data_IF_048384338412
#
_entry.id   IF_048384338412
#
_cell.length_a   1.000
_cell.length_b   1.000
_cell.length_c   1.000
_cell.angle_alpha   90.00
_cell.angle_beta   90.00
_cell.angle_gamma   90.00
#
_symmetry.space_group_name_H-M   'P 1'
#
loop_
_entity.id
_entity.type
_entity.pdbx_description
1 polymer ?
#
# COMPACT_ATOMS: atom_id res chain seq x y z
N UNK A 1 57.94 -7.48 -14.09
CA UNK A 1 56.71 -7.47 -13.19
C UNK A 1 57.22 -8.57 -11.76
N UNK A 2 57.12 -8.43 -10.91
CA UNK A 2 57.67 -9.16 -9.83
C UNK A 2 56.62 -9.85 -9.12
N UNK A 3 56.48 -11.22 -8.75
CA UNK A 3 56.04 -12.35 -8.27
C UNK A 3 54.90 -11.75 -7.41
N UNK A 4 55.07 -10.93 -6.60
CA UNK A 4 53.87 -10.52 -6.41
C UNK A 4 52.74 -9.12 -7.23
N UNK A 5 52.97 -8.54 -8.02
CA UNK A 5 52.43 -8.26 -9.14
C UNK A 5 51.47 -9.14 -9.78
N UNK A 6 52.41 -10.59 -10.10
CA UNK A 6 51.60 -11.51 -10.45
C UNK A 6 50.50 -12.38 -9.87
N UNK A 7 50.89 -12.37 -8.53
CA UNK A 7 49.81 -12.96 -7.50
C UNK A 7 48.78 -11.82 -7.15
N UNK A 8 48.95 -10.60 -7.66
CA UNK A 8 47.63 -9.93 -7.20
C UNK A 8 46.87 -9.20 -8.18
N UNK A 9 47.32 -9.61 -9.79
CA UNK A 9 46.68 -9.82 -10.58
C UNK A 9 45.53 -11.30 -10.22
N UNK A 10 46.23 -11.97 -10.65
CA UNK A 10 45.75 -13.63 -10.21
C UNK A 10 44.32 -13.27 -9.47
N UNK A 11 44.58 -13.00 -7.91
CA UNK A 11 43.67 -12.96 -7.16
C UNK A 11 42.47 -11.94 -7.32
N UNK A 12 43.14 -10.60 -8.01
CA UNK A 12 42.12 -9.59 -8.51
C UNK A 12 40.93 -9.98 -9.57
N UNK A 13 41.55 -10.74 -10.35
CA UNK A 13 41.16 -12.01 -11.34
C UNK A 13 40.09 -12.69 -10.99
N UNK A 14 40.27 -13.09 -9.88
CA UNK A 14 39.34 -14.63 -9.98
C UNK A 14 38.94 -13.97 -9.00
N UNK A 15 38.69 -12.75 -8.11
CA UNK A 15 37.68 -11.70 -7.55
C UNK A 15 36.75 -11.59 -8.50
N UNK A 16 36.94 -10.84 -9.29
CA UNK A 16 36.23 -10.53 -10.42
C UNK A 16 35.27 -11.55 -11.30
N UNK A 17 36.25 -12.12 -11.60
CA UNK A 17 35.13 -13.37 -12.10
C UNK A 17 34.34 -13.88 -11.04
N UNK A 18 35.04 -14.17 -9.65
CA UNK A 18 34.47 -14.54 -9.13
C UNK A 18 32.66 -14.06 -8.48
N UNK A 19 32.96 -12.81 -8.09
CA UNK A 19 31.37 -11.59 -8.22
C UNK A 19 30.98 -11.57 -9.61
N UNK A 20 31.52 -11.64 -10.94
CA UNK A 20 30.71 -11.78 -12.14
C UNK A 20 29.89 -13.06 -12.21
N UNK A 21 30.43 -14.42 -12.02
CA UNK A 21 29.34 -15.52 -11.45
C UNK A 21 28.49 -15.34 -10.58
N UNK A 22 28.65 -14.60 -9.43
CA UNK A 22 27.84 -14.55 -8.29
C UNK A 22 26.81 -14.05 -8.76
N UNK A 23 27.14 -12.75 -9.52
CA UNK A 23 25.98 -11.93 -9.86
C UNK A 23 25.29 -12.04 -10.82
N UNK A 24 25.49 -13.45 -12.25
CA UNK A 24 25.12 -13.74 -12.89
C UNK A 24 24.53 -14.97 -12.46
N UNK A 25 24.64 -15.63 -11.44
CA UNK A 25 23.79 -16.66 -10.75
C UNK A 25 22.64 -16.09 -10.14
N UNK A 26 22.58 -15.13 -9.52
CA UNK A 26 21.64 -14.33 -8.89
C UNK A 26 20.37 -13.66 -10.03
N UNK A 27 21.09 -13.16 -10.91
CA UNK A 27 20.69 -12.74 -11.76
C UNK A 27 19.27 -13.87 -12.65
N UNK A 28 20.19 -15.06 -12.93
CA UNK A 28 19.71 -16.01 -13.85
C UNK A 28 18.46 -16.81 -12.41
N UNK A 29 18.40 -16.53 -11.35
CA UNK A 29 17.71 -17.23 -10.21
C UNK A 29 16.45 -15.91 -9.63
N UNK A 30 16.90 -14.71 -10.19
CA UNK A 30 15.56 -13.43 -10.45
C UNK A 30 15.01 -13.83 -11.32
N UNK A 31 15.16 -14.17 -12.47
CA UNK A 31 14.66 -14.27 -13.49
C UNK A 31 13.64 -15.18 -13.93
N UNK A 32 14.08 -16.85 -13.24
CA UNK A 32 13.32 -17.78 -14.08
C UNK A 32 12.52 -18.35 -12.44
N UNK A 33 12.46 -18.40 -11.72
CA UNK A 33 11.49 -19.26 -10.11
C UNK A 33 11.77 -18.77 -8.95
N UNK A 34 10.04 -18.13 -8.01
CA UNK A 34 10.05 -17.62 -6.80
C UNK A 34 10.34 -18.72 -5.99
N UNK A 35 9.94 -19.75 -6.13
CA UNK A 35 9.56 -20.89 -5.53
C UNK A 35 10.61 -21.51 -5.20
N UNK A 36 12.04 -21.52 -6.07
CA UNK A 36 13.23 -21.53 -5.55
C UNK A 36 13.82 -20.94 -4.45
N UNK A 37 13.45 -19.29 -4.76
CA UNK A 37 14.13 -18.89 -3.41
C UNK A 37 14.06 -18.98 -2.54
N UNK A 38 12.48 -18.71 -2.03
CA UNK A 38 12.43 -19.18 -0.52
C UNK A 38 13.42 -20.07 0.40
N UNK A 39 13.53 -21.18 -0.39
CA UNK A 39 14.39 -22.28 0.66
C UNK A 39 16.03 -22.25 0.52
N UNK A 40 16.60 -20.93 -0.70
CA UNK A 40 17.65 -21.05 -0.22
C UNK A 40 18.14 -19.22 -0.06
N UNK A 41 17.26 -18.32 -0.10
CA UNK A 41 17.75 -16.79 0.21
C UNK A 41 17.93 -16.85 1.63
N UNK A 42 17.47 -17.89 2.82
CA UNK A 42 18.50 -17.46 3.84
C UNK A 42 20.02 -18.62 3.90
N UNK A 43 20.51 -19.54 3.48
CA UNK A 43 21.64 -19.83 2.79
C UNK A 43 22.54 -19.12 1.61
N UNK A 44 22.28 -17.95 1.13
CA UNK A 44 22.72 -16.76 0.89
C UNK A 44 22.48 -15.92 0.79
N UNK A 45 22.08 -15.52 2.26
CA UNK A 45 22.37 -14.42 2.91
C UNK A 45 23.17 -14.89 3.64
N UNK A 46 23.16 -15.46 4.49
CA UNK A 46 24.51 -15.91 5.05
C UNK A 46 25.83 -16.26 4.79
N UNK A 47 26.16 -16.32 3.72
CA UNK A 47 27.11 -16.55 2.44
C UNK A 47 27.30 -15.31 2.62
N UNK A 48 26.72 -14.06 1.85
CA UNK A 48 26.65 -12.77 2.00
C UNK A 48 27.38 -11.90 3.29
N UNK A 49 26.83 -12.20 4.01
CA UNK A 49 27.23 -11.86 5.29
C UNK A 49 28.30 -12.28 5.88
N UNK A 50 28.73 -13.67 5.47
CA UNK A 50 30.02 -13.58 5.70
C UNK A 50 30.98 -13.51 4.85
N UNK A 51 30.95 -13.50 3.40
CA UNK A 51 31.97 -12.23 2.74
C UNK A 51 32.14 -11.48 2.93
N UNK A 52 31.35 -10.41 3.09
CA UNK A 52 31.18 -8.98 3.39
C UNK A 52 31.62 -9.09 4.77
N UNK A 53 31.71 -9.41 5.49
CA UNK A 53 32.56 -9.84 7.27
C UNK A 53 33.69 -9.98 6.31
N UNK A 54 33.86 -11.02 5.98
CA UNK A 54 35.56 -11.32 5.52
C UNK A 54 36.08 -10.04 4.98
N UNK A 55 35.36 -9.72 4.03
CA UNK A 55 35.74 -8.24 3.49
C UNK A 55 36.41 -7.25 4.43
N UNK A 56 35.09 -6.73 5.15
CA UNK A 56 35.43 -5.73 6.17
C UNK A 56 37.01 -5.83 6.78
N UNK A 57 36.55 -7.38 7.27
CA UNK A 57 37.89 -7.58 8.44
C UNK A 57 39.38 -7.35 7.84
N UNK A 58 39.11 -7.82 6.18
CA UNK A 58 40.33 -7.70 5.26
C UNK A 58 40.62 -5.83 5.47
N UNK A 59 40.21 -4.88 4.79
CA UNK A 59 40.16 -3.83 4.64
C UNK A 59 40.59 -2.78 5.61
N UNK A 60 39.75 -3.35 6.91
CA UNK A 60 40.02 -2.99 8.26
C UNK A 60 41.54 -3.17 8.89
N UNK A 61 41.85 -4.40 8.85
CA UNK A 61 43.44 -4.69 9.21
C UNK A 61 44.57 -3.98 8.27
N UNK A 62 43.81 -3.56 6.54
CA UNK A 62 44.80 -3.21 5.71
C UNK A 62 44.79 -1.80 6.14
N UNK A 63 43.88 -1.19 6.26
CA UNK A 63 43.60 0.23 7.02
C UNK A 63 44.73 0.42 7.67
N UNK A 64 44.29 -0.27 9.14
CA UNK A 64 45.02 -0.18 10.21
C UNK A 64 46.47 -0.57 10.03
N UNK A 65 47.08 -1.07 9.19
CA UNK A 65 48.36 -1.46 9.25
C UNK A 65 48.88 -0.51 8.55
N UNK A 66 48.02 0.15 7.36
CA UNK A 66 48.72 1.73 6.68
C UNK A 66 48.70 2.97 7.43
N UNK A 67 47.62 2.98 8.45
CA UNK A 67 47.86 4.09 9.70
C UNK A 67 48.59 3.94 9.96
N UNK A 68 49.20 2.64 10.90
CA UNK A 68 50.46 2.30 11.60
C UNK A 68 51.75 2.69 10.99
N UNK A 69 51.63 1.96 9.99
CA UNK A 69 53.05 2.77 9.10
C UNK A 69 53.45 4.02 8.30
N UNK A 70 52.49 4.68 8.88
CA UNK A 70 52.47 6.10 8.25
C UNK A 70 52.59 6.95 9.97
N UNK A 71 52.19 6.03 10.63
CA UNK A 71 53.03 7.00 12.55
C UNK A 71 54.15 6.62 12.77
N UNK A 72 54.51 5.28 12.35
CA UNK A 72 55.77 4.58 12.21
C UNK A 72 56.97 5.79 11.32
N UNK A 73 56.54 6.82 10.68
CA UNK A 73 57.14 7.73 9.79
C UNK A 73 58.15 7.04 8.64
N UNK A 74 57.82 5.57 8.52
CA UNK A 74 58.40 4.53 7.07
C UNK A 74 58.45 5.49 5.67
N UNK A 75 59.35 5.51 4.96
CA UNK A 75 59.28 6.20 3.83
C UNK A 75 58.22 5.48 3.17
N UNK A 76 57.60 6.41 2.08
CA UNK A 76 57.28 5.94 1.14
C UNK A 76 55.44 5.78 1.99
N UNK A 77 55.00 5.30 3.09
CA UNK A 77 54.26 5.36 3.55
C UNK A 77 53.03 7.02 3.70
N UNK A 78 52.97 7.57 3.39
CA UNK A 78 52.52 9.05 3.24
C UNK A 78 51.89 8.79 1.23
N UNK A 79 52.70 8.34 0.75
CA UNK A 79 51.84 8.42 -0.75
C UNK A 79 51.12 7.37 -1.23
N UNK A 80 51.02 6.06 -0.29
CA UNK A 80 50.46 5.63 -0.13
C UNK A 80 49.35 5.41 0.39
N UNK A 81 49.26 6.00 1.50
CA UNK A 81 47.92 7.31 2.31
C UNK A 81 47.02 7.43 1.16
N UNK A 82 47.69 8.70 0.41
CA UNK A 82 47.22 9.64 -0.41
C UNK A 82 46.64 8.66 -1.50
N UNK A 83 47.14 7.67 -2.30
CA UNK A 83 46.60 6.92 -3.38
C UNK A 83 45.60 6.02 -2.64
N UNK A 84 45.55 5.66 -1.57
CA UNK A 84 44.54 4.93 -0.38
C UNK A 84 43.22 5.38 -0.75
N UNK A 85 43.62 7.04 -0.30
CA UNK A 85 42.27 7.91 0.01
C UNK A 85 41.69 8.67 -1.61
N UNK A 86 42.73 8.45 -2.29
CA UNK A 86 41.77 8.54 -3.51
C UNK A 86 40.82 7.64 -4.24
N UNK A 87 41.72 6.16 -3.79
CA UNK A 87 41.15 5.41 -4.62
C UNK A 87 39.49 5.28 -3.69
N UNK A 88 39.47 5.18 -2.73
CA UNK A 88 38.85 4.84 -1.56
C UNK A 88 37.24 6.42 -1.94
N UNK A 89 37.28 7.15 -1.90
CA UNK A 89 36.77 8.48 -2.55
C UNK A 89 36.43 8.41 -3.92
N UNK A 90 37.05 7.86 -4.77
CA UNK A 90 36.54 7.30 -6.32
C UNK A 90 35.39 6.27 -6.22
N UNK A 91 35.63 5.37 -5.33
CA UNK A 91 34.73 3.87 -4.66
C UNK A 91 33.31 4.92 -4.03
N UNK A 92 33.63 5.53 -2.92
CA UNK A 92 32.29 5.35 -2.37
C UNK A 92 31.79 6.90 -2.47
N UNK A 93 32.48 7.66 -2.99
CA UNK A 93 31.33 8.92 -3.46
C UNK A 93 29.84 8.62 -4.19
N UNK A 94 30.12 8.17 -6.12
CA UNK A 94 29.08 7.45 -6.22
C UNK A 94 28.30 6.89 -5.73
N UNK A 95 28.38 5.72 -4.80
CA UNK A 95 28.20 4.74 -4.31
C UNK A 95 27.09 5.61 -3.49
N UNK A 96 27.32 6.59 -2.35
CA UNK A 96 26.56 7.39 -1.60
C UNK A 96 25.55 8.02 -2.72
N UNK A 97 25.57 8.78 -3.19
CA UNK A 97 25.24 9.18 -4.03
C UNK A 97 24.09 8.80 -4.74
N UNK A 98 24.55 7.40 -5.46
CA UNK A 98 23.40 6.58 -5.64
C UNK A 98 22.54 6.27 -5.10
N UNK A 99 23.25 6.03 -3.31
CA UNK A 99 22.26 5.39 -2.08
C UNK A 99 21.28 6.44 -2.28
N UNK A 100 21.58 7.92 -1.73
CA UNK A 100 20.78 8.77 -1.42
C UNK A 100 19.78 9.10 -2.22
N UNK A 101 20.03 9.38 -3.47
CA UNK A 101 19.27 10.05 -4.59
C UNK A 101 18.07 8.81 -4.38
N UNK A 102 18.67 7.53 -5.24
CA UNK A 102 17.43 6.54 -4.19
C UNK A 102 16.69 6.00 -3.28
N UNK A 103 17.30 6.77 -1.91
CA UNK A 103 16.40 6.95 -0.71
C UNK A 103 15.47 7.98 -0.95
N UNK A 104 15.86 9.05 -1.74
CA UNK A 104 14.83 10.47 -1.87
C UNK A 104 13.72 9.61 -2.60
N UNK A 105 13.87 8.78 -4.01
CA UNK A 105 13.27 8.53 -4.91
C UNK A 105 12.14 7.54 -4.60
N UNK A 106 13.28 6.69 -3.71
CA UNK A 106 11.85 5.94 -3.04
C UNK A 106 11.25 5.67 -2.08
N UNK A 107 11.18 6.88 -1.20
CA UNK A 107 9.94 7.92 0.12
C UNK A 107 9.21 8.80 -0.51
N UNK A 108 9.85 9.27 -1.49
CA UNK A 108 8.51 10.16 -2.20
C UNK A 108 7.75 9.48 -3.56
N UNK A 109 8.39 8.45 -4.29
CA UNK A 109 7.83 7.91 -5.28
C UNK A 109 6.76 6.70 -3.99
N UNK A 110 6.58 6.30 -2.89
CA UNK A 110 5.69 5.45 -2.18
C UNK A 110 4.68 6.67 -1.99
N UNK A 111 4.71 7.79 -1.32
CA UNK A 111 4.30 8.84 -0.66
C UNK A 111 3.46 9.11 -1.83
N UNK A 112 3.86 10.12 -2.97
CA UNK A 112 3.00 9.83 -3.99
C UNK A 112 1.95 9.19 -4.88
N UNK A 113 2.22 7.79 -4.86
CA UNK A 113 1.50 6.82 -5.33
C UNK A 113 0.77 6.22 -4.44
N UNK A 114 0.70 6.26 -3.49
CA UNK A 114 0.18 5.37 -2.16
C UNK A 114 -1.13 7.00 -2.14
N UNK A 115 -0.74 8.16 -1.71
CA UNK A 115 -1.90 9.30 -1.91
C UNK A 115 -3.37 9.35 -2.93
N UNK A 116 -2.53 9.51 -3.80
CA UNK A 116 -3.56 9.25 -5.40
C UNK A 116 -4.30 8.22 -5.16
N UNK A 117 -3.73 6.98 -4.87
CA UNK A 117 -4.98 5.60 -4.91
C UNK A 117 -5.96 5.37 -3.90
N UNK A 118 -5.45 5.92 -2.81
CA UNK A 118 -6.52 6.38 -1.42
C UNK A 118 -7.57 7.08 -1.86
N UNK A 119 -7.09 7.98 -2.19
CA UNK A 119 -8.01 9.39 -2.29
C UNK A 119 -9.06 9.03 -3.57
N UNK A 120 -8.67 8.20 -4.85
CA UNK A 120 -9.08 7.78 -5.36
C UNK A 120 -10.15 6.70 -5.40
N UNK A 121 -9.55 5.85 -4.14
CA UNK A 121 -10.39 4.70 -4.25
C UNK A 121 -10.83 5.14 -2.70
N UNK A 122 -11.33 6.11 -2.33
CA UNK A 122 -12.07 6.80 -1.58
C UNK A 122 -13.45 7.46 -2.23
N UNK A 123 -13.21 8.39 -3.14
CA UNK A 123 -13.81 9.22 -4.23
C UNK A 123 -15.28 8.80 -5.03
N UNK A 124 -14.17 6.59 -5.68
CA UNK A 124 -14.86 5.79 -5.61
C UNK A 124 -15.89 5.28 -4.89
N UNK A 125 -15.68 4.61 -4.02
CA UNK A 125 -16.36 3.95 -2.67
C UNK A 125 -17.23 5.28 -2.36
N UNK A 126 -17.50 6.86 -1.97
CA UNK A 126 -18.43 7.35 -2.16
C UNK A 126 -19.37 8.01 -3.11
N UNK A 127 -18.98 7.71 -4.35
CA UNK A 127 -19.99 8.15 -5.28
C UNK A 127 -20.79 6.51 -5.47
N UNK A 128 -20.02 5.47 -5.54
CA UNK A 128 -20.86 4.29 -5.50
C UNK A 128 -21.89 4.16 -4.25
N UNK A 129 -21.32 4.69 -2.84
CA UNK A 129 -22.16 5.28 -1.87
C UNK A 129 -23.36 5.77 -1.74
N UNK A 130 -22.99 7.16 -2.31
CA UNK A 130 -24.21 7.86 -3.08
C UNK A 130 -25.35 6.97 -4.28
N UNK A 131 -24.84 7.12 -5.02
CA UNK A 131 -25.18 6.35 -5.92
C UNK A 131 -26.16 5.11 -5.59
N UNK A 132 -25.85 4.25 -4.63
CA UNK A 132 -26.99 3.13 -4.09
C UNK A 132 -27.77 3.83 -3.18
N UNK A 133 -27.57 4.98 -2.46
CA UNK A 133 -28.24 5.40 -1.59
C UNK A 133 -29.36 6.07 -2.40
N UNK A 134 -29.19 6.87 -3.51
CA UNK A 134 -30.26 7.40 -4.58
C UNK A 134 -31.15 6.10 -5.69
N UNK A 135 -30.10 5.09 -5.78
CA UNK A 135 -31.12 4.21 -6.07
C UNK A 135 -32.17 3.19 -5.09
N UNK A 136 -31.39 3.47 -3.46
CA UNK A 136 -32.54 2.74 -2.95
C UNK A 136 -33.90 3.87 -2.11
N UNK A 137 -33.69 5.01 -2.74
CA UNK A 137 -34.72 6.13 -2.48
C UNK A 137 -35.67 5.97 -3.55
N UNK A 138 -35.37 6.04 -4.66
CA UNK A 138 -35.91 6.47 -5.82
C UNK A 138 -36.46 4.92 -5.83
N UNK A 139 -36.41 3.63 -5.61
CA UNK A 139 -37.31 2.36 -5.39
C UNK A 139 -38.17 2.64 -4.57
N UNK A 140 -38.08 2.76 -3.15
CA UNK A 140 -38.72 2.99 -1.77
C UNK A 140 -39.70 4.06 -2.74
N UNK A 141 -39.64 5.38 -3.38
CA UNK A 141 -40.34 6.15 -3.54
C UNK A 141 -41.45 5.79 -5.07
N UNK A 142 -40.91 5.31 -5.41
CA UNK A 142 -41.48 3.89 -6.41
C UNK A 142 -42.73 3.23 -6.07
N UNK A 143 -42.08 2.58 -5.31
CA UNK A 143 -42.68 1.39 -4.54
C UNK A 143 -43.84 1.83 -3.90
N UNK A 144 -43.46 3.04 -3.05
CA UNK A 144 -44.93 4.07 -2.11
C UNK A 144 -45.72 4.51 -2.82
N UNK A 145 -45.18 4.70 -4.14
CA UNK A 145 -46.24 5.47 -4.93
C UNK A 145 -47.39 4.69 -5.67
N UNK A 146 -46.79 3.73 -6.09
CA UNK A 146 -48.18 2.47 -6.72
C UNK A 146 -48.77 2.15 -5.15
N UNK A 147 -48.28 1.74 -4.10
CA UNK A 147 -48.87 1.38 -3.18
C UNK A 147 -49.86 2.23 -2.62
N UNK A 148 -49.97 3.21 -2.68
CA UNK A 148 -50.89 4.67 -2.66
C UNK A 148 -52.29 4.70 -3.90
N UNK A 149 -51.31 4.61 -5.34
CA UNK A 149 -52.51 4.31 -5.96
C UNK A 149 -53.75 3.02 -5.68
N UNK A 150 -53.09 1.79 -5.49
CA UNK A 150 -53.63 0.66 -4.86
C UNK A 150 -54.78 1.30 -3.83
N UNK A 151 -54.37 1.68 -2.45
CA UNK A 151 -54.83 2.34 -1.59
C UNK A 151 -56.16 3.02 -2.33
N UNK A 152 -56.19 3.74 -2.69
CA UNK A 152 -57.13 5.08 -3.57
C UNK A 152 -58.40 4.02 -4.21
N UNK A 153 -58.30 2.92 -4.34
CA UNK A 153 -58.84 2.10 -5.27
C UNK A 153 -59.54 1.15 -3.94
N UNK A 154 -59.21 1.42 -2.47
CA UNK A 154 -59.67 0.32 -1.75
C UNK A 154 -60.80 0.96 -1.21
N UNK A 155 -61.94 0.40 -0.98
CA UNK A 155 -63.08 0.83 0.18
C UNK A 155 -62.56 1.61 1.31
N UNK A 156 -63.32 2.17 2.38
CA UNK A 156 -62.34 2.63 3.57
C UNK A 156 -62.45 2.11 4.76
N UNK A 157 -63.53 0.96 5.18
CA UNK A 157 -63.45 0.02 5.87
C UNK A 157 -62.82 -1.20 5.83
N UNK A 158 -61.81 -1.47 4.69
CA UNK A 158 -60.73 -2.03 4.57
C UNK A 158 -59.33 -1.45 4.73
N UNK A 159 -58.99 -0.33 4.76
CA UNK A 159 -58.06 0.23 4.57
C UNK A 159 -56.53 -0.25 6.10
N UNK A 160 -57.35 -0.33 7.24
CA UNK A 160 -56.20 -0.45 8.06
C UNK A 160 -55.60 -2.11 7.91
N UNK A 161 -56.28 -2.79 7.69
CA UNK A 161 -55.33 -4.29 7.48
C UNK A 161 -55.13 -4.35 5.65
N UNK A 162 -55.49 -3.30 5.03
CA UNK A 162 -54.88 -2.70 3.80
C UNK A 162 -52.96 -2.20 4.15
N UNK A 163 -53.13 -1.36 4.82
CA UNK A 163 -51.86 -0.78 5.21
C UNK A 163 -50.51 -1.62 5.95
N UNK A 164 -51.57 -2.63 6.50
CA UNK A 164 -50.38 -3.95 7.95
C UNK A 164 -49.93 -4.57 6.17
N UNK A 165 -50.59 -4.99 5.71
CA UNK A 165 -50.00 -6.19 4.63
C UNK A 165 -48.86 -5.20 3.63
N UNK A 166 -49.18 -3.77 3.32
CA UNK A 166 -48.70 -3.20 2.46
C UNK A 166 -47.61 -2.92 3.41
N UNK A 167 -47.31 -3.05 4.77
CA UNK A 167 -46.08 -2.74 5.20
C UNK A 167 -45.43 -3.89 5.28
N UNK A 168 -45.74 -4.99 5.52
CA UNK A 168 -45.32 -6.38 5.47
C UNK A 168 -44.20 -6.29 3.98
N UNK A 169 -45.30 -6.35 2.95
CA UNK A 169 -44.76 -6.63 1.35
C UNK A 169 -43.46 -5.54 1.14
N UNK A 170 -43.77 -4.37 1.41
CA UNK A 170 -42.41 -2.92 1.54
C UNK A 170 -41.42 -3.84 2.53
N UNK A 171 -41.66 -4.58 3.57
CA UNK A 171 -40.48 -4.86 4.68
C UNK A 171 -40.01 -3.30 5.26
N UNK A 172 -41.38 -2.27 5.19
CA UNK A 172 -40.87 -1.45 5.83
C UNK A 172 -41.10 -1.57 7.44
N UNK A 173 -40.23 -0.76 8.18
CA UNK A 173 -40.36 -0.48 9.23
C UNK A 173 -41.96 0.52 9.71
N UNK A 174 -42.44 1.37 9.38
CA UNK A 174 -43.55 2.56 9.78
C UNK A 174 -43.93 2.67 8.16
N UNK A 175 -45.08 2.55 8.05
CA UNK A 175 -46.17 3.31 6.82
C UNK A 175 -47.46 4.03 7.61
N UNK A 176 -47.27 5.29 6.89
CA UNK A 176 -48.41 6.22 7.49
C UNK A 176 -49.01 6.78 6.02
N UNK A 177 -50.52 6.65 6.41
CA UNK A 177 -51.39 7.64 5.71
C UNK A 177 -51.45 8.85 6.03
N UNK A 178 -51.02 9.99 5.24
CA UNK A 178 -50.59 11.30 5.68
C UNK A 178 -51.98 11.99 4.86
N UNK A 179 -53.20 12.81 5.75
CA UNK A 179 -54.20 13.75 5.38
C UNK A 179 -53.71 14.72 4.62
N UNK A 180 -54.25 15.45 3.77
CA UNK A 180 -53.80 16.96 2.95
C UNK A 180 -53.62 17.93 4.14
N UNK A 181 -53.97 18.41 5.22
CA UNK A 181 -53.43 19.13 6.45
C UNK A 181 -51.94 18.39 7.16
N UNK A 182 -51.57 17.36 6.35
CA UNK A 182 -50.44 16.87 7.37
C UNK A 182 -50.66 16.01 8.68
N UNK A 183 -52.04 15.70 9.03
CA UNK A 183 -52.55 14.98 9.82
C UNK A 183 -52.25 13.30 9.69
N UNK A 184 -51.53 12.52 10.27
CA UNK A 184 -51.19 11.01 10.22
C UNK A 184 -52.69 10.86 10.10
N UNK A 185 -53.44 10.08 9.23
CA UNK A 185 -55.15 9.32 9.34
C UNK A 185 -54.75 8.09 10.11
N UNK A 186 -54.08 7.06 8.95
CA UNK A 186 -53.74 5.55 10.05
C UNK A 186 -52.51 5.44 9.64
N UNK A 187 -51.92 5.03 10.32
CA UNK A 187 -50.29 4.59 10.28
C UNK A 187 -49.85 2.80 10.92
N UNK A 188 -49.40 1.77 10.27
CA UNK A 188 -48.87 0.82 11.20
C UNK A 188 -46.99 0.56 11.06
N UNK A 189 -46.86 -0.15 12.23
CA UNK A 189 -45.48 0.04 12.70
C UNK A 189 -45.01 -1.18 13.15
N UNK A 190 -43.83 -1.98 12.62
CA UNK A 190 -43.53 -2.81 13.28
C UNK A 190 -43.03 -2.72 15.23
N UNK A 191 -42.71 -1.32 15.60
CA UNK A 191 -42.24 -1.56 16.92
C UNK A 191 -43.19 -0.23 17.92
N UNK A 192 -43.58 -0.53 18.91
CA UNK A 192 -44.30 0.87 19.66
C UNK A 192 -43.85 1.29 20.54
N UNK A 193 -42.54 1.54 20.17
CA UNK A 193 -41.51 2.28 20.71
C UNK A 193 -40.87 3.15 20.49
N UNK A 194 -40.59 3.36 19.06
CA UNK A 194 -39.76 3.71 17.57
C UNK A 194 -41.04 4.11 17.21
N UNK A 195 -42.00 5.22 17.31
CA UNK A 195 -43.01 5.46 15.77
C UNK A 195 -41.60 6.34 15.58
N UNK A 196 -41.27 6.07 14.31
CA UNK A 196 -40.99 7.49 13.65
C UNK A 196 -42.19 8.41 12.96
N UNK A 197 -42.53 9.10 13.74
CA UNK A 197 -43.87 10.37 12.93
C UNK A 197 -42.50 11.26 12.18
N UNK A 198 -43.49 10.39 10.65
CA UNK A 198 -43.12 11.67 9.73
C UNK A 198 -42.99 12.97 9.16
N UNK A 199 -42.01 13.71 9.42
CA UNK A 199 -41.52 14.72 9.71
C UNK A 199 -42.61 15.31 8.51
N UNK A 200 -43.41 16.79 8.56
CA UNK A 200 -44.09 16.85 8.03
C UNK A 200 -43.52 17.61 6.65
N UNK A 201 -44.51 16.77 5.71
CA UNK A 201 -44.08 17.54 4.67
C UNK A 201 -44.17 18.95 4.18
N UNK A 202 -42.95 19.96 4.35
CA UNK A 202 -43.02 21.24 3.63
C UNK A 202 -44.03 21.43 2.95
N UNK A 203 -45.02 22.51 3.14
CA UNK A 203 -46.08 22.90 2.38
C UNK A 203 -45.05 23.63 1.13
N UNK A 204 -45.21 23.06 0.19
CA UNK A 204 -44.77 23.11 -1.29
C UNK A 204 -45.57 23.95 -1.51
N UNK A 205 -45.81 25.87 -1.62
CA UNK A 205 -46.21 26.52 -2.52
C UNK A 205 -45.48 26.55 -3.57
#
# INVERSE_FOLDING_TARGET
MTKAQRWAWLISTVAATGAGLVLAFLLSIATNNPALYERHYVWLFWVNVTVATLLVLVIGIAAVRLLVRVRSRKFGSRLLLKLAAIFALVGVVPGVLIYTVSYQFVSRSIESWFDVKVESALDAGLNLGKGTLDSIVADVATKTRLAAERLGETPGSAQSLAVERLREQLSAQDIAIVGPAGQTVLGSSISTASRLMPERPAVSL
#
